data_IF_844164063775
#
_entry.id   IF_844164063775
#
_cell.length_a   1.000
_cell.length_b   1.000
_cell.length_c   1.000
_cell.angle_alpha   90.00
_cell.angle_beta   90.00
_cell.angle_gamma   90.00
#
_symmetry.space_group_name_H-M   'P 1'
#
loop_
_entity.id
_entity.type
_entity.pdbx_description
1 polymer ?
#
# COMPACT_ATOMS: atom_id res chain seq x y z
N UNK A 1 1.89 25.03 14.90
CA UNK A 1 2.83 24.50 13.25
C UNK A 1 2.42 23.77 13.19
N UNK A 2 2.05 23.87 11.89
CA UNK A 2 1.11 22.15 11.14
C UNK A 2 2.32 21.65 10.47
N UNK A 3 3.54 21.91 10.70
CA UNK A 3 4.98 20.97 10.35
C UNK A 3 4.74 19.57 10.88
N UNK A 4 4.34 18.75 10.34
CA UNK A 4 4.76 17.05 10.99
C UNK A 4 6.31 16.88 11.43
N UNK A 5 6.67 16.54 12.62
CA UNK A 5 7.67 15.43 12.94
C UNK A 5 7.24 14.27 12.77
N UNK A 6 8.27 13.30 11.76
CA UNK A 6 8.23 12.18 11.38
C UNK A 6 8.49 11.22 12.70
N UNK A 7 9.37 12.20 13.35
CA UNK A 7 9.79 11.47 14.70
C UNK A 7 9.35 11.05 15.73
N UNK A 8 8.10 12.35 16.04
CA UNK A 8 7.12 11.78 16.74
C UNK A 8 5.95 10.56 16.47
N UNK A 9 6.08 10.42 15.05
CA UNK A 9 5.05 9.38 14.57
C UNK A 9 5.23 8.07 14.48
N UNK A 10 4.64 6.87 15.10
CA UNK A 10 5.39 5.52 15.22
C UNK A 10 5.79 5.27 13.58
N UNK A 11 6.60 4.37 13.61
CA UNK A 11 7.21 4.07 11.93
C UNK A 11 6.75 2.23 12.43
N UNK A 12 5.85 1.68 11.50
CA UNK A 12 5.90 0.06 12.05
C UNK A 12 5.95 -0.52 10.45
N UNK A 13 6.15 -1.93 10.40
CA UNK A 13 6.15 -3.09 9.37
C UNK A 13 5.12 -3.59 9.22
N UNK A 14 3.88 -3.77 10.53
CA UNK A 14 2.84 -4.44 10.40
C UNK A 14 1.53 -4.77 9.37
N UNK A 15 1.53 -5.60 8.93
CA UNK A 15 0.91 -6.08 7.92
C UNK A 15 -0.60 -7.05 8.24
N UNK A 16 -1.70 -6.97 7.21
CA UNK A 16 -3.04 -7.62 8.11
C UNK A 16 -2.62 -8.97 6.60
N UNK A 17 -1.64 -8.87 5.85
CA UNK A 17 -1.81 -9.92 4.96
C UNK A 17 -1.28 -11.48 5.88
N UNK A 18 -2.55 -12.62 5.46
CA UNK A 18 -2.56 -14.15 5.54
C UNK A 18 -1.33 -14.61 4.90
N UNK A 19 -0.43 -15.16 5.83
CA UNK A 19 0.49 -16.42 4.97
C UNK A 19 0.07 -16.70 3.88
N UNK A 20 1.05 -17.11 2.69
CA UNK A 20 2.82 -16.59 2.50
C UNK A 20 2.62 -15.04 2.53
N UNK A 21 1.68 -14.65 2.21
CA UNK A 21 1.64 -13.22 1.52
C UNK A 21 2.26 -12.00 2.58
N UNK A 22 2.18 -11.87 3.77
CA UNK A 22 3.07 -11.00 4.79
C UNK A 22 4.53 -10.80 3.99
N UNK A 23 4.95 -12.44 3.46
CA UNK A 23 6.77 -12.10 3.67
C UNK A 23 7.06 -10.95 2.71
N UNK A 24 6.30 -10.69 1.84
CA UNK A 24 7.05 -9.75 0.62
C UNK A 24 6.93 -8.35 1.11
N UNK A 25 5.97 -8.08 1.87
CA UNK A 25 5.95 -6.69 2.32
C UNK A 25 6.85 -6.21 3.91
N UNK A 26 7.91 -7.46 4.25
CA UNK A 26 8.27 -7.30 5.67
C UNK A 26 9.56 -5.65 5.57
N UNK A 27 10.08 -5.57 4.37
CA UNK A 27 10.95 -4.66 4.40
C UNK A 27 9.78 -2.86 3.70
N UNK A 28 8.56 -3.42 4.12
CA UNK A 28 7.88 -2.22 4.08
C UNK A 28 7.38 -1.76 5.61
N UNK A 29 7.95 0.01 5.87
CA UNK A 29 8.09 0.64 7.20
C UNK A 29 7.23 1.87 6.48
N UNK A 30 6.17 2.04 7.28
CA UNK A 30 5.29 3.28 7.27
C UNK A 30 5.27 4.04 8.46
N UNK A 31 5.18 5.22 8.17
CA UNK A 31 4.15 6.05 9.34
C UNK A 31 2.88 6.26 9.23
N UNK A 32 1.77 6.48 9.63
CA UNK A 32 0.52 6.55 9.21
C UNK A 32 0.18 8.20 9.65
N UNK A 33 0.12 9.17 8.79
CA UNK A 33 -0.01 10.40 8.76
C UNK A 33 -1.43 11.07 8.87
N UNK A 34 -2.18 10.82 8.63
CA UNK A 34 -3.80 10.53 8.23
C UNK A 34 -4.71 9.13 8.30
N UNK A 35 -5.12 8.87 9.11
CA UNK A 35 -5.92 9.87 10.31
C UNK A 35 -5.08 10.22 11.78
N UNK A 36 -4.33 9.99 12.04
CA UNK A 36 -3.59 9.75 13.66
C UNK A 36 -3.42 11.68 13.44
N UNK A 37 -3.24 12.17 12.63
CA UNK A 37 -3.05 13.78 12.54
C UNK A 37 -3.88 14.42 12.71
N UNK A 38 -5.65 14.11 12.86
CA UNK A 38 -6.66 14.52 12.46
C UNK A 38 -7.44 14.85 11.39
N UNK A 39 -6.50 14.55 10.36
CA UNK A 39 -7.29 14.45 8.83
C UNK A 39 -7.71 13.33 8.84
N UNK A 40 -9.25 13.61 8.23
CA UNK A 40 -10.10 12.42 8.22
C UNK A 40 -10.51 11.88 7.14
N UNK A 41 -10.93 13.07 6.01
CA UNK A 41 -11.39 12.41 4.82
C UNK A 41 -10.50 11.93 3.87
N UNK A 42 -9.30 11.52 4.02
CA UNK A 42 -7.90 10.58 3.46
C UNK A 42 -7.62 9.84 3.92
N UNK A 43 -6.72 8.93 3.73
CA UNK A 43 -5.48 8.25 4.64
C UNK A 43 -3.88 8.22 3.97
N UNK A 44 -3.24 9.09 4.49
CA UNK A 44 -1.71 8.90 4.00
C UNK A 44 -0.50 8.42 4.59
N UNK A 45 0.25 7.67 4.07
CA UNK A 45 1.52 7.04 4.87
C UNK A 45 2.68 7.89 4.48
N UNK A 46 3.60 7.79 5.14
CA UNK A 46 4.93 7.85 4.75
C UNK A 46 5.85 6.69 4.83
N UNK A 47 6.22 5.98 3.38
CA UNK A 47 6.50 4.61 3.31
C UNK A 47 8.33 4.47 3.23
N UNK A 48 8.69 3.73 3.87
CA UNK A 48 10.55 3.85 3.51
C UNK A 48 10.00 1.70 3.16
N UNK A 49 11.03 1.88 1.84
CA UNK A 49 10.51 0.17 1.36
C UNK A 49 12.04 -0.10 0.81
N UNK A 50 12.55 -0.95 1.95
CA UNK A 50 13.90 -1.79 1.88
C UNK A 50 14.30 -2.10 0.56
N UNK A 51 15.86 -2.20 0.26
CA UNK A 51 16.03 -3.14 -0.95
C UNK A 51 15.05 -4.54 -0.69
N UNK A 52 14.84 -4.87 -1.80
CA UNK A 52 14.21 -6.39 -2.88
C UNK A 52 12.65 -6.70 -1.82
N UNK A 53 12.58 -5.28 -0.25
CA UNK A 53 10.32 -5.74 -0.21
C UNK A 53 9.70 -5.02 -1.08
N UNK A 54 8.29 -5.54 -1.17
CA UNK A 54 7.02 -5.03 -1.83
C UNK A 54 6.85 -3.92 -1.00
N UNK A 55 5.62 -3.02 -1.30
CA UNK A 55 4.71 -2.39 -1.02
C UNK A 55 3.71 -2.71 -0.56
N UNK A 56 3.22 -3.90 -1.52
CA UNK A 56 2.39 -4.58 -1.30
C UNK A 56 2.03 -5.72 -2.07
N UNK A 57 0.97 -7.04 -2.25
CA UNK A 57 0.88 -7.66 -3.09
C UNK A 57 0.06 -6.93 -3.95
N UNK A 58 -0.26 -7.18 -5.48
CA UNK A 58 -0.59 -6.08 -6.49
C UNK A 58 -1.97 -6.03 -6.35
N UNK A 59 -2.79 -5.07 -6.51
CA UNK A 59 -3.94 -4.94 -5.38
C UNK A 59 -4.51 -3.82 -6.79
N UNK A 60 -5.64 -3.65 -6.68
CA UNK A 60 -6.61 -2.81 -7.33
C UNK A 60 -8.04 -2.37 -5.95
N UNK A 61 -8.47 -1.31 -5.55
CA UNK A 61 -9.40 -0.96 -4.99
C UNK A 61 -10.53 -0.54 -5.80
N UNK A 62 -11.88 -0.94 -5.09
CA UNK A 62 -13.25 -0.81 -5.89
C UNK A 62 -14.00 0.75 -5.36
N UNK A 63 -13.68 1.22 -4.35
CA UNK A 63 -14.01 2.19 -3.74
C UNK A 63 -12.91 3.35 -3.12
N UNK A 64 -11.53 2.83 -3.48
CA UNK A 64 -10.57 4.09 -3.09
C UNK A 64 -9.78 4.33 -4.03
N UNK A 65 -9.92 6.02 -4.28
CA UNK A 65 -8.66 6.39 -5.16
C UNK A 65 -7.61 6.18 -4.68
N UNK A 66 -6.61 6.06 -5.40
CA UNK A 66 -4.91 6.01 -4.64
C UNK A 66 -3.94 6.91 -5.31
N UNK A 67 -3.10 7.60 -4.57
CA UNK A 67 -1.66 8.30 -5.35
C UNK A 67 -0.43 7.77 -4.62
N UNK A 68 0.56 7.80 -5.24
CA UNK A 68 1.62 8.16 -4.50
C UNK A 68 2.72 8.93 -5.12
N UNK A 69 3.71 9.65 -4.26
CA UNK A 69 4.70 10.91 -4.82
C UNK A 69 6.15 9.86 -4.55
N UNK A 70 6.87 9.95 -5.14
CA UNK A 70 8.07 9.35 -4.46
C UNK A 70 8.77 10.72 -4.05
N UNK A 71 9.27 10.70 -2.95
CA UNK A 71 10.70 11.53 -2.48
C UNK A 71 11.47 10.71 -2.57
N UNK A 72 12.30 9.67 -2.22
CA UNK A 72 13.91 9.16 -2.36
C UNK A 72 14.04 8.24 -3.28
N UNK A 73 15.31 7.77 -3.01
CA UNK A 73 15.33 6.49 -4.62
C UNK A 73 14.56 6.34 -5.32
N UNK A 74 14.75 4.94 -6.00
CA UNK A 74 14.22 4.59 -6.73
C UNK A 74 13.15 2.87 -6.44
N UNK A 75 11.87 2.90 -7.20
CA UNK A 75 10.66 1.84 -7.25
C UNK A 75 10.05 1.43 -8.86
N UNK A 76 10.54 0.04 -8.86
CA UNK A 76 9.70 -0.32 -9.86
C UNK A 76 8.69 -0.80 -9.65
N UNK A 77 7.66 0.29 -10.32
CA UNK A 77 5.51 0.17 -10.57
C UNK A 77 6.00 -1.09 -11.35
N UNK A 78 5.01 -1.94 -11.04
CA UNK A 78 4.59 -3.27 -11.94
C UNK A 78 2.98 -3.26 -11.67
N UNK A 79 2.53 -3.26 -13.04
CA UNK A 79 1.03 -2.81 -13.62
C UNK A 79 0.71 -4.38 -14.49
N UNK A 80 -0.20 -4.30 -14.59
CA UNK A 80 -1.41 -5.13 -15.98
C UNK A 80 -0.41 -5.21 -17.17
N UNK A 81 -0.30 -3.66 -17.55
CA UNK A 81 1.25 -3.14 -18.91
C UNK A 81 2.35 -3.13 -19.05
N UNK A 82 2.91 -3.94 -17.81
CA UNK A 82 3.95 -4.18 -17.63
C UNK A 82 4.75 -3.60 -16.20
N UNK A 83 5.78 -2.61 -16.50
CA UNK A 83 7.19 -2.42 -15.47
C UNK A 83 7.85 -1.02 -15.42
N UNK A 84 7.48 -0.47 -14.43
CA UNK A 84 8.13 1.36 -14.85
C UNK A 84 8.74 1.54 -14.05
N UNK A 85 9.65 2.13 -14.04
CA UNK A 85 11.17 2.85 -12.81
C UNK A 85 10.29 4.25 -12.21
N UNK A 86 9.93 4.26 -11.13
CA UNK A 86 9.49 5.36 -11.15
C UNK A 86 10.89 5.90 -9.89
N UNK A 87 10.91 7.12 -10.08
CA UNK A 87 12.02 8.13 -9.57
C UNK A 87 11.36 9.35 -8.57
N UNK A 88 12.46 9.85 -7.65
CA UNK A 88 12.15 10.84 -7.21
C UNK A 88 11.28 12.10 -8.18
N UNK A 89 10.20 12.34 -7.42
CA UNK A 89 9.20 13.28 -8.46
C UNK A 89 8.58 12.79 -9.41
N UNK A 90 8.13 11.38 -9.89
CA UNK A 90 7.10 11.06 -10.32
C UNK A 90 6.23 10.87 -8.77
N UNK A 91 5.01 11.12 -10.14
CA UNK A 91 4.11 10.70 -9.26
C UNK A 91 2.78 9.48 -9.61
N UNK A 92 2.59 8.36 -9.24
CA UNK A 92 1.26 7.84 -9.93
C UNK A 92 0.03 7.87 -9.59
N UNK A 93 -1.03 7.40 -9.99
CA UNK A 93 -2.44 7.49 -9.89
C UNK A 93 -3.46 6.19 -10.39
N UNK A 94 -3.83 5.97 -9.15
CA UNK A 94 -5.08 4.89 -9.29
C UNK A 94 -6.77 5.22 -9.23
N UNK A 95 -7.30 5.28 -10.22
CA UNK A 95 -8.62 5.51 -9.85
C UNK A 95 -9.38 4.44 -9.46
N UNK A 96 -10.25 4.35 -8.64
CA UNK A 96 -11.27 3.46 -8.19
C UNK A 96 -12.18 2.75 -8.95
N UNK A 97 -12.03 1.13 -8.65
CA UNK A 97 -12.64 0.71 -9.57
C UNK A 97 -12.21 -0.02 -11.05
N UNK A 98 -10.92 0.72 -11.06
CA UNK A 98 -9.82 -0.15 -12.38
C UNK A 98 -8.98 -1.02 -11.87
N UNK A 99 -9.67 -2.58 -12.57
CA UNK A 99 -9.13 -3.27 -11.59
C UNK A 99 -7.55 -4.21 -12.56
N UNK A 100 -6.61 -2.59 -12.45
CA UNK A 100 -5.29 -2.64 -13.05
C UNK A 100 -4.55 -3.17 -11.36
N UNK A 101 -4.19 -3.79 -11.05
CA UNK A 101 -3.70 -4.26 -10.05
C UNK A 101 -2.21 -3.24 -9.96
N UNK A 102 -1.80 -2.99 -8.95
CA UNK A 102 -0.60 -2.30 -8.62
C UNK A 102 0.17 -2.48 -7.85
N UNK A 103 1.36 -2.33 -7.49
CA UNK A 103 2.60 -2.42 -6.28
C UNK A 103 3.94 -2.05 -7.35
N UNK A 104 4.71 -1.41 -5.92
CA UNK A 104 6.39 -0.58 -6.20
C UNK A 104 6.78 -2.30 -5.48
N UNK A 105 8.23 -2.39 -6.48
CA UNK A 105 9.49 -3.43 -6.01
C UNK A 105 10.38 -2.46 -5.72
N UNK A 106 11.32 -2.17 -4.28
CA UNK A 106 12.25 -1.73 -4.46
C UNK A 106 13.54 -2.72 -5.20
N UNK A 107 13.94 -2.70 -6.32
CA UNK A 107 15.13 -3.70 -7.05
C UNK A 107 16.62 -2.96 -6.94
N UNK A 108 16.41 -1.60 -5.88
CA UNK A 108 17.85 -0.94 -5.92
C UNK A 108 18.50 -1.24 -4.60
N UNK A 109 19.49 -1.10 -4.40
CA UNK A 109 20.50 -1.02 -2.80
C UNK A 109 20.36 -0.65 -2.00
N UNK A 110 19.49 1.23 -1.89
CA UNK A 110 19.21 2.29 -0.99
C UNK A 110 17.86 1.78 -0.97
N UNK A 111 17.42 2.07 0.22
CA UNK A 111 16.09 2.65 0.68
C UNK A 111 15.25 3.33 -0.54
N UNK A 112 14.58 3.45 -0.76
CA UNK A 112 13.18 4.44 -0.95
C UNK A 112 12.03 4.81 -0.83
N UNK A 113 11.43 5.91 -0.45
CA UNK A 113 10.57 6.76 0.41
C UNK A 113 9.68 7.43 -0.86
N UNK A 114 8.30 7.35 -0.30
CA UNK A 114 7.31 7.82 -0.68
C UNK A 114 6.15 7.98 -0.02
N UNK A 115 5.00 9.01 0.03
CA UNK A 115 4.06 9.18 0.72
C UNK A 115 2.95 8.95 -0.56
N UNK A 116 2.30 7.91 -0.04
CA UNK A 116 0.88 7.37 -0.53
C UNK A 116 -0.40 7.77 0.14
N UNK A 117 -1.44 7.97 -0.72
CA UNK A 117 -2.21 9.09 -0.29
C UNK A 117 -3.32 8.19 -0.93
N UNK A 118 -4.46 7.71 -0.22
CA UNK A 118 -6.12 7.24 -0.44
C UNK A 118 -7.34 8.04 0.02
N UNK A 119 -8.01 8.19 -1.19
CA UNK A 119 -9.22 8.96 -1.09
C UNK A 119 -10.29 8.20 -0.97
N UNK A 120 -11.52 8.61 -0.26
CA UNK A 120 -12.78 8.05 -0.07
C UNK A 120 -12.99 6.67 0.22
N UNK A 121 -11.84 5.87 1.36
CA UNK A 121 -11.95 5.45 2.25
C UNK A 121 -13.00 5.04 2.94
N UNK A 122 -13.81 5.45 3.51
CA UNK A 122 -14.95 5.37 4.22
C UNK A 122 -16.14 4.82 3.22
N UNK A 123 -15.63 5.23 1.90
CA UNK A 123 -16.73 4.48 0.96
C UNK A 123 -15.86 3.27 0.02
N UNK A 124 -14.85 2.57 0.54
CA UNK A 124 -13.80 1.59 0.11
C UNK A 124 -14.76 -0.27 0.84
N UNK A 125 -15.74 -0.56 -0.62
CA UNK A 125 -16.52 -1.65 0.12
C UNK A 125 -14.69 -2.66 -0.30
N UNK A 126 -13.88 -2.38 -0.84
CA UNK A 126 -13.33 -3.45 -0.73
C UNK A 126 -12.11 -3.62 -2.30
N UNK A 127 -11.68 -4.90 -2.88
CA UNK A 127 -11.07 -4.68 -4.03
C UNK A 127 -10.29 -6.13 -3.65
N UNK A 128 -9.54 -6.66 -4.76
CA UNK A 128 -8.84 -7.98 -5.28
C UNK A 128 -7.33 -7.46 -5.31
N UNK A 129 -6.86 -8.98 -5.58
CA UNK A 129 -5.46 -8.96 -6.04
C UNK A 129 -4.94 -9.54 -7.12
N UNK A 130 -4.58 -9.41 -8.10
CA UNK A 130 -4.38 -9.67 -9.53
C UNK A 130 -3.53 -11.27 -9.45
N UNK A 131 -2.37 -10.90 -8.35
CA UNK A 131 -1.76 -12.62 -9.14
C UNK A 131 -2.11 -13.74 -7.57
N UNK A 132 -2.45 -13.04 -7.15
CA UNK A 132 -2.70 -14.49 -6.14
C UNK A 132 -4.49 -14.23 -5.20
N UNK A 133 -4.63 -15.76 -4.58
CA UNK A 133 -6.09 -15.92 -4.80
C UNK A 133 -6.69 -14.99 -3.47
N UNK A 134 -6.87 -13.96 -3.21
CA UNK A 134 -6.73 -12.76 -2.09
C UNK A 134 -8.19 -11.53 -2.83
N UNK A 135 -8.94 -11.76 -1.85
CA UNK A 135 -9.86 -10.35 -2.14
C UNK A 135 -9.57 -10.08 -0.57
N UNK A 136 -9.69 -8.42 -0.47
CA UNK A 136 -9.87 -8.20 0.55
C UNK A 136 -11.52 -7.00 0.82
N UNK A 137 -12.12 -7.24 1.96
CA UNK A 137 -13.40 -6.42 2.22
C UNK A 137 -13.31 -6.04 3.62
N UNK A 138 -14.00 -5.20 3.88
CA UNK A 138 -14.41 -3.84 5.17
C UNK A 138 -14.24 -4.70 6.26
N UNK A 139 -14.73 -6.03 6.25
CA UNK A 139 -14.47 -6.98 7.33
C UNK A 139 -13.23 -8.67 7.02
N UNK A 140 -12.95 -8.09 6.13
CA UNK A 140 -11.17 -8.91 5.89
C UNK A 140 -11.13 -9.32 4.91
N UNK A 141 -10.01 -10.39 4.99
CA UNK A 141 -9.44 -11.26 3.80
C UNK A 141 -10.02 -12.13 3.56
N UNK A 142 -10.37 -12.49 2.15
CA UNK A 142 -10.81 -13.55 1.43
C UNK A 142 -10.44 -14.58 0.09
N UNK A 143 -10.32 -15.55 0.41
CA UNK A 143 -10.51 -16.29 -1.08
C UNK A 143 -11.38 -15.66 -2.61
N UNK A 144 -11.02 -16.21 -2.91
CA UNK A 144 -11.84 -15.92 -4.64
C UNK A 144 -13.05 -16.64 -4.76
N UNK A 145 -13.21 -17.68 -4.12
CA UNK A 145 -14.36 -18.13 -4.12
C UNK A 145 -15.35 -18.00 -2.83
N UNK A 146 -15.10 -16.77 -2.02
CA UNK A 146 -15.62 -16.37 -1.11
C UNK A 146 -15.37 -17.45 0.04
N UNK A 147 -14.45 -18.06 0.19
CA UNK A 147 -14.17 -18.59 1.63
C UNK A 147 -12.95 -17.23 2.33
N UNK A 148 -13.34 -17.33 4.24
CA UNK A 148 -12.68 -16.37 4.19
C UNK A 148 -11.08 -17.01 5.00
N UNK A 149 -10.04 -16.03 4.71
CA UNK A 149 -8.97 -16.26 5.24
C UNK A 149 -9.02 -16.49 7.28
N UNK A 150 -8.63 -17.10 7.87
CA UNK A 150 -8.82 -17.18 9.28
C UNK A 150 -8.35 -16.15 9.84
N UNK A 151 -8.85 -15.91 11.16
CA UNK A 151 -8.72 -14.13 11.07
C UNK A 151 -7.22 -14.44 12.95
N UNK A 152 -6.65 -15.41 12.76
CA UNK A 152 -6.29 -15.67 13.86
C UNK A 152 -4.78 -14.89 13.28
N UNK A 153 -4.00 -13.69 12.55
CA UNK A 153 -3.28 -13.12 12.45
C UNK A 153 -3.59 -11.90 11.86
N UNK A 154 -4.55 -10.95 12.39
CA UNK A 154 -5.09 -9.74 12.27
C UNK A 154 -4.74 -9.13 13.94
N UNK A 155 -3.30 -8.68 13.77
CA UNK A 155 -2.62 -7.71 14.88
C UNK A 155 -3.41 -6.77 15.42
#
# INVERSE_FOLDING_TARGET
MPKVDLSQIEQTNRTGYPAPFDQAVQGRWYRRLAPPTGLQDFSASHVVLKPAAWSSQRHWHDGEDEMLVMIAGEAVLVEDEGRTILRVGDIAIWPKGVKNGHHLINESDEDCVFVAIGGGKKYDIGGGYSDIDLLFKPDGYFRKDGTRYDAERIP
#
